data_IF_517602787152
#
_entry.id   IF_517602787152
#
_cell.length_a   1.000
_cell.length_b   1.000
_cell.length_c   1.000
_cell.angle_alpha   90.00
_cell.angle_beta   90.00
_cell.angle_gamma   90.00
#
_symmetry.space_group_name_H-M   'P 1'
#
loop_
_entity.id
_entity.type
_entity.pdbx_description
1 polymer ?
#
# COMPACT_ATOMS: atom_id res chain seq x y z
N UNK A 1 1.13 -39.89 -26.14
CA UNK A 1 -0.72 -39.75 -25.44
C UNK A 1 -0.39 -40.16 -24.05
N UNK A 2 0.06 -41.17 -24.02
CA UNK A 2 -0.02 -41.84 -22.87
C UNK A 2 0.93 -41.24 -21.68
N UNK A 3 2.12 -40.47 -22.07
CA UNK A 3 3.19 -39.64 -21.68
C UNK A 3 2.59 -38.34 -20.63
N UNK A 4 1.91 -37.82 -21.87
CA UNK A 4 0.96 -36.56 -21.17
C UNK A 4 0.04 -36.76 -19.93
N UNK A 5 -0.66 -38.17 -20.32
CA UNK A 5 -2.06 -38.58 -19.29
C UNK A 5 -1.36 -38.93 -18.07
N UNK A 6 -0.23 -39.29 -18.20
CA UNK A 6 0.31 -39.75 -16.79
C UNK A 6 1.02 -38.42 -16.25
N UNK A 7 1.65 -37.36 -16.92
CA UNK A 7 1.60 -36.13 -16.37
C UNK A 7 0.52 -35.28 -16.13
N UNK A 8 -0.47 -35.57 -16.84
CA UNK A 8 -1.67 -34.88 -16.00
C UNK A 8 -2.44 -35.79 -14.74
N UNK A 9 -2.13 -37.05 -14.85
CA UNK A 9 -2.62 -37.59 -13.41
C UNK A 9 -1.83 -37.26 -12.05
N UNK A 10 -0.60 -37.39 -12.33
CA UNK A 10 0.60 -36.36 -11.24
C UNK A 10 0.37 -35.05 -10.78
N UNK A 11 -0.26 -34.26 -12.02
CA UNK A 11 -0.50 -32.62 -11.54
C UNK A 11 -2.26 -32.31 -11.12
N UNK A 12 -3.19 -33.43 -11.39
CA UNK A 12 -3.97 -33.68 -10.82
C UNK A 12 -4.28 -34.29 -9.22
N UNK A 13 -2.96 -34.91 -8.82
CA UNK A 13 -2.92 -35.63 -7.81
C UNK A 13 -2.17 -34.69 -6.44
N UNK A 14 -0.90 -33.34 -7.14
CA UNK A 14 0.10 -33.02 -6.36
C UNK A 14 -1.43 -31.43 -6.20
N UNK A 15 -2.26 -31.20 -7.07
CA UNK A 15 -3.56 -30.56 -7.08
C UNK A 15 -4.09 -30.54 -5.54
N UNK A 16 -4.56 -31.73 -5.79
CA UNK A 16 -5.07 -32.29 -4.60
C UNK A 16 -4.73 -32.71 -3.37
N UNK A 17 -3.53 -33.09 -3.05
CA UNK A 17 -2.94 -32.59 -2.01
C UNK A 17 -2.86 -31.17 -1.36
N UNK A 18 -2.16 -30.10 -2.22
CA UNK A 18 -2.30 -28.88 -1.93
C UNK A 18 -3.74 -28.50 -1.82
N UNK A 19 -4.47 -28.58 -2.38
CA UNK A 19 -6.04 -28.24 -1.91
C UNK A 19 -6.64 -28.91 -0.62
N UNK A 20 -6.34 -30.27 -0.23
CA UNK A 20 -6.32 -30.77 1.43
C UNK A 20 -5.31 -30.28 2.07
N UNK A 21 -3.91 -29.50 2.05
CA UNK A 21 -3.58 -28.90 3.07
C UNK A 21 -4.22 -27.22 3.30
N UNK A 22 -4.44 -26.90 1.85
CA UNK A 22 -5.21 -25.42 2.09
C UNK A 22 -6.62 -25.79 3.23
N UNK A 23 -7.37 -26.89 3.07
CA UNK A 23 -8.62 -26.80 4.13
C UNK A 23 -8.14 -27.28 5.24
N UNK A 24 -6.99 -27.80 5.39
CA UNK A 24 -6.77 -28.25 6.64
C UNK A 24 -6.50 -27.09 7.34
N UNK A 25 -5.79 -26.65 6.74
CA UNK A 25 -5.14 -25.32 7.71
C UNK A 25 -6.21 -23.99 7.78
N UNK A 26 -7.05 -24.14 6.81
CA UNK A 26 -8.31 -23.27 6.70
C UNK A 26 -8.86 -23.45 8.02
N UNK A 27 -9.79 -25.40 8.72
CA UNK A 27 -10.19 -25.69 9.69
C UNK A 27 -9.46 -25.56 10.76
N UNK A 28 -8.19 -25.30 10.59
CA UNK A 28 -7.54 -24.82 12.22
C UNK A 28 -7.72 -23.42 12.68
N UNK A 29 -7.29 -22.53 11.68
CA UNK A 29 -7.50 -21.39 11.65
C UNK A 29 -8.82 -21.09 11.85
N UNK A 30 -9.59 -21.22 11.31
CA UNK A 30 -11.37 -20.51 11.34
C UNK A 30 -11.63 -21.50 12.96
N UNK A 31 -11.30 -22.92 13.32
CA UNK A 31 -11.91 -23.32 15.22
C UNK A 31 -11.03 -22.01 15.96
N UNK A 32 -9.72 -22.01 15.40
CA UNK A 32 -9.10 -21.37 16.29
C UNK A 32 -9.73 -19.70 16.59
N UNK A 33 -10.21 -18.85 15.66
CA UNK A 33 -10.72 -17.26 15.64
C UNK A 33 -12.00 -17.40 15.98
N UNK A 34 -12.89 -18.79 16.01
CA UNK A 34 -14.58 -19.06 17.17
C UNK A 34 -14.17 -18.29 18.01
N UNK A 35 -14.54 -17.43 18.32
CA UNK A 35 -14.62 -16.58 19.78
C UNK A 35 -13.91 -15.25 20.10
N UNK A 36 -12.70 -15.35 19.22
CA UNK A 36 -11.61 -14.36 19.08
C UNK A 36 -12.31 -12.89 18.77
N UNK A 37 -13.29 -12.64 17.58
CA UNK A 37 -13.89 -11.60 17.92
C UNK A 37 -14.45 -11.11 18.66
N UNK A 38 -15.53 -11.64 19.49
CA UNK A 38 -16.15 -12.04 20.66
C UNK A 38 -15.40 -11.06 21.74
N UNK A 39 -14.23 -11.85 22.08
CA UNK A 39 -13.26 -11.65 23.21
C UNK A 39 -12.24 -10.27 22.81
N UNK A 40 -12.28 -9.81 21.43
CA UNK A 40 -11.61 -8.59 21.11
C UNK A 40 -12.59 -7.12 21.38
N UNK A 41 -14.30 -7.94 21.21
CA UNK A 41 -15.17 -6.68 21.24
C UNK A 41 -15.59 -6.37 22.28
N UNK A 42 -15.26 -7.63 23.27
CA UNK A 42 -15.95 -7.03 25.19
C UNK A 42 -14.60 -6.33 25.30
N UNK A 43 -12.98 -7.14 25.22
CA UNK A 43 -12.47 -6.04 25.49
C UNK A 43 -11.82 -4.69 25.39
N UNK A 44 -12.91 -4.11 23.55
CA UNK A 44 -12.79 -2.97 22.97
C UNK A 44 -13.99 -2.52 24.37
N UNK A 45 -14.97 -2.91 24.70
CA UNK A 45 -16.20 -2.44 25.12
C UNK A 45 -15.61 -1.66 26.75
N UNK A 46 -15.28 -2.36 27.28
CA UNK A 46 -14.57 -2.07 28.45
C UNK A 46 -13.42 -0.90 28.40
N UNK A 47 -13.17 -0.51 27.33
CA UNK A 47 -12.42 0.66 27.35
C UNK A 47 -12.95 1.74 26.31
N UNK A 48 -13.69 2.53 26.56
CA UNK A 48 -14.57 3.38 25.81
C UNK A 48 -13.23 4.34 25.06
N UNK A 49 -13.68 4.60 24.02
CA UNK A 49 -12.81 5.99 23.00
C UNK A 49 -12.73 7.26 23.56
N UNK A 50 -13.36 7.70 24.91
CA UNK A 50 -13.60 8.97 25.70
C UNK A 50 -11.40 8.97 26.21
N UNK A 51 -11.00 8.95 25.00
CA UNK A 51 -9.79 9.51 25.46
C UNK A 51 -9.12 10.62 25.48
N UNK A 52 -9.77 11.69 24.15
CA UNK A 52 -9.57 12.85 24.57
C UNK A 52 -9.51 14.01 25.66
N UNK A 53 -10.59 13.63 26.43
CA UNK A 53 -10.65 14.41 27.70
C UNK A 53 -9.88 13.70 29.09
N UNK A 54 -9.13 13.01 28.79
CA UNK A 54 -8.36 12.22 29.57
C UNK A 54 -7.00 12.95 29.43
N UNK A 55 -6.74 13.38 28.40
CA UNK A 55 -5.01 13.87 28.02
C UNK A 55 -5.29 15.34 28.83
N UNK A 56 -6.03 16.13 28.62
CA UNK A 56 -6.01 17.43 29.57
C UNK A 56 -5.51 17.29 31.18
N UNK A 57 -5.90 16.27 31.72
CA UNK A 57 -5.53 16.04 33.46
C UNK A 57 -3.72 15.29 33.67
N UNK A 58 -3.18 14.97 32.25
CA UNK A 58 -2.35 14.22 33.08
C UNK A 58 -1.13 14.67 32.78
N UNK A 59 -1.12 16.00 32.84
CA UNK A 59 0.47 17.11 33.08
C UNK A 59 0.82 17.37 34.49
N UNK A 60 0.27 15.74 35.73
CA UNK A 60 0.38 16.47 36.74
C UNK A 60 1.68 15.14 37.40
N UNK A 61 2.20 15.58 38.33
CA UNK A 61 2.93 14.14 38.67
C UNK A 61 2.73 12.88 38.94
N UNK A 62 1.23 13.45 39.30
CA UNK A 62 0.76 12.12 40.28
C UNK A 62 -0.46 11.25 39.52
N UNK A 63 -0.56 11.09 37.89
CA UNK A 63 -1.08 10.16 37.32
C UNK A 63 -0.33 9.49 36.28
N UNK A 64 1.63 9.60 36.57
CA UNK A 64 1.97 8.46 35.55
C UNK A 64 2.02 7.35 35.71
N UNK A 65 1.76 6.79 36.58
CA UNK A 65 1.14 5.22 36.86
C UNK A 65 -0.22 4.61 35.80
N UNK A 66 -1.23 5.69 35.73
CA UNK A 66 -2.28 5.87 34.97
C UNK A 66 -1.77 5.66 33.61
N UNK A 67 -0.99 6.84 33.08
CA UNK A 67 -0.72 6.90 31.57
C UNK A 67 0.95 5.23 31.39
N UNK A 68 1.19 5.02 32.08
CA UNK A 68 1.90 3.56 31.82
C UNK A 68 1.09 2.62 31.81
N UNK A 69 0.20 2.35 32.61
CA UNK A 69 -0.33 1.11 32.91
C UNK A 69 -2.35 1.57 31.30
N UNK A 70 -1.95 2.74 31.14
CA UNK A 70 -3.14 2.89 29.48
C UNK A 70 -2.29 2.39 28.28
N UNK A 71 -1.08 2.80 28.01
CA UNK A 71 -0.01 2.55 27.37
C UNK A 71 0.01 1.07 27.68
N UNK A 72 0.47 0.52 28.37
CA UNK A 72 0.48 -0.91 28.24
C UNK A 72 -0.83 -1.84 27.72
N UNK A 73 -2.13 -1.29 28.27
CA UNK A 73 -3.29 -2.10 28.15
C UNK A 73 -3.66 -1.28 26.62
N UNK A 74 -3.92 -0.50 26.29
CA UNK A 74 -3.25 -0.09 24.73
C UNK A 74 -2.48 -1.19 23.83
N UNK A 75 -1.47 -0.79 23.93
CA UNK A 75 -0.42 -1.50 23.45
C UNK A 75 -0.76 -3.18 23.17
N UNK A 76 -1.12 -3.76 24.20
CA UNK A 76 -2.24 -5.08 24.05
C UNK A 76 -3.23 -5.73 23.36
N UNK A 77 -4.15 -4.60 23.47
CA UNK A 77 -5.41 -4.49 23.21
C UNK A 77 -5.06 -4.30 21.37
N UNK A 78 -4.11 -3.47 20.73
CA UNK A 78 -3.31 -2.96 19.89
C UNK A 78 -2.75 -4.18 18.73
N UNK A 79 -1.91 -5.24 19.71
CA UNK A 79 -1.33 -6.33 19.36
C UNK A 79 -2.31 -7.60 19.20
N UNK A 80 -3.56 -7.57 20.13
CA UNK A 80 -4.65 -8.16 19.57
C UNK A 80 -5.36 -8.65 18.47
N UNK A 81 -5.35 -7.25 17.99
CA UNK A 81 -6.52 -6.61 16.74
C UNK A 81 -5.42 -6.70 15.75
N UNK A 82 -3.85 -6.85 15.63
CA UNK A 82 -2.97 -6.68 14.74
C UNK A 82 -3.21 -8.27 14.76
N UNK A 83 -2.95 -9.04 15.34
CA UNK A 83 -3.10 -10.78 15.45
C UNK A 83 -4.34 -11.36 14.62
N UNK A 84 -5.58 -10.47 14.73
CA UNK A 84 -6.59 -11.56 14.34
C UNK A 84 -6.61 -10.59 13.07
N UNK A 85 -6.62 -9.15 12.63
CA UNK A 85 -6.03 -8.53 11.39
C UNK A 85 -5.35 -9.72 10.29
N UNK A 86 -4.62 -10.39 11.00
CA UNK A 86 -3.35 -11.53 10.44
C UNK A 86 -3.91 -12.55 9.82
N UNK A 87 -4.80 -13.03 10.78
CA UNK A 87 -5.77 -14.06 11.22
C UNK A 87 -6.83 -14.46 9.56
N UNK A 88 -7.45 -12.76 9.94
CA UNK A 88 -8.44 -12.69 9.01
C UNK A 88 -7.93 -12.48 7.35
N UNK A 89 -6.86 -12.18 7.17
CA UNK A 89 -5.99 -12.20 6.24
C UNK A 89 -5.83 -13.30 5.68
N UNK A 90 -5.11 -13.96 6.45
CA UNK A 90 -4.41 -15.77 6.15
C UNK A 90 -5.98 -16.29 5.78
N UNK A 91 -6.95 -16.01 6.18
CA UNK A 91 -8.45 -16.90 5.78
C UNK A 91 -8.99 -17.14 4.48
N UNK A 92 -8.92 -15.15 4.13
CA UNK A 92 -8.98 -14.79 2.62
C UNK A 92 -8.11 -14.97 1.48
N UNK A 93 -6.77 -15.09 2.11
CA UNK A 93 -6.16 -15.67 1.27
C UNK A 93 -5.93 -17.09 0.62
N UNK A 94 -6.10 -18.28 1.75
CA UNK A 94 -6.17 -19.73 1.77
C UNK A 94 -7.70 -19.78 1.30
N UNK A 95 -8.88 -18.95 1.28
CA UNK A 95 -10.28 -19.11 0.68
C UNK A 95 -9.82 -19.32 -1.08
N UNK A 96 -9.27 -17.97 -1.44
CA UNK A 96 -8.36 -17.65 -2.86
C UNK A 96 -7.65 -19.22 -3.46
N UNK A 97 -7.01 -19.97 -2.53
CA UNK A 97 -6.29 -20.80 -2.88
C UNK A 97 -6.67 -22.06 -3.10
N UNK A 98 -8.26 -22.08 -2.27
CA UNK A 98 -8.92 -23.25 -2.35
C UNK A 98 -10.03 -23.08 -3.98
N UNK A 99 -9.44 -21.95 -5.20
CA UNK A 99 -9.99 -21.68 -6.01
C UNK A 99 -8.97 -22.00 -7.53
N UNK A 100 -7.90 -21.64 -6.72
CA UNK A 100 -6.63 -20.78 -7.55
C UNK A 100 -5.25 -21.32 -6.73
N UNK A 101 -5.07 -22.47 -6.43
CA UNK A 101 -3.98 -22.46 -5.16
C UNK A 101 -2.33 -21.90 -5.98
N UNK A 102 -2.21 -22.39 -7.13
CA UNK A 102 -0.74 -22.03 -7.81
C UNK A 102 -1.31 -21.70 -9.39
N UNK A 103 -0.32 -20.88 -10.16
CA UNK A 103 -0.91 -20.66 -11.89
C UNK A 103 0.27 -21.28 -12.25
N UNK A 104 1.52 -21.16 -11.71
CA UNK A 104 2.83 -21.74 -12.22
C UNK A 104 3.93 -22.53 -11.66
N UNK A 105 4.40 -23.23 -12.50
CA UNK A 105 5.88 -24.14 -11.86
C UNK A 105 7.03 -23.50 -12.82
N UNK A 106 7.65 -24.02 -12.00
CA UNK A 106 9.60 -24.10 -12.33
C UNK A 106 9.83 -25.32 -11.97
N UNK A 107 10.69 -26.18 -13.23
CA UNK A 107 11.75 -27.12 -12.58
C UNK A 107 13.16 -26.74 -12.57
N UNK A 108 13.54 -26.12 -11.30
CA UNK A 108 15.22 -25.29 -11.09
C UNK A 108 15.96 -26.25 -10.33
N UNK A 109 17.26 -26.46 -10.94
CA UNK A 109 18.05 -27.28 -10.92
C UNK A 109 19.39 -26.06 -9.99
N UNK A 110 19.71 -26.15 -8.92
CA UNK A 110 20.83 -25.44 -8.64
C UNK A 110 22.30 -25.89 -8.84
N UNK A 111 22.89 -24.95 -8.20
CA UNK A 111 24.43 -25.15 -9.63
C UNK A 111 24.67 -26.25 -8.29
N UNK A 112 25.29 -26.14 -7.07
CA UNK A 112 24.99 -27.28 -5.97
C UNK A 112 24.31 -28.28 -6.20
N UNK A 113 23.46 -28.54 -6.47
CA UNK A 113 22.49 -30.26 -6.92
C UNK A 113 22.50 -30.35 -8.06
N UNK A 114 22.13 -32.07 -8.07
CA UNK A 114 22.23 -32.48 -9.10
C UNK A 114 20.49 -32.73 -9.61
N UNK A 115 19.69 -32.75 -9.16
CA UNK A 115 18.05 -32.93 -9.24
C UNK A 115 17.58 -31.73 -9.62
N UNK A 116 16.01 -31.73 -10.61
CA UNK A 116 15.86 -30.54 -10.86
C UNK A 116 14.84 -30.73 -8.97
N UNK A 117 14.40 -29.58 -8.77
CA UNK A 117 13.66 -29.33 -7.60
C UNK A 117 12.29 -28.56 -8.18
N UNK A 118 11.05 -29.17 -7.75
CA UNK A 118 9.63 -28.70 -8.46
C UNK A 118 8.74 -27.24 -7.76
N UNK A 119 9.09 -26.23 -8.33
CA UNK A 119 8.66 -24.65 -7.75
C UNK A 119 7.36 -24.44 -8.03
N UNK A 120 6.07 -24.67 -7.03
CA UNK A 120 5.03 -24.54 -7.99
C UNK A 120 4.58 -23.08 -7.27
N UNK A 121 4.23 -22.14 -8.19
CA UNK A 121 3.83 -20.26 -7.77
C UNK A 121 3.12 -19.90 -7.89
N UNK A 122 2.24 -19.50 -6.61
CA UNK A 122 1.00 -18.92 -6.46
C UNK A 122 0.88 -17.26 -5.96
N UNK A 123 -0.06 -17.20 -5.28
CA UNK A 123 -0.73 -15.54 -4.58
C UNK A 123 0.02 -15.74 -3.56
N UNK A 124 0.35 -17.29 -3.03
CA UNK A 124 0.52 -16.73 -1.17
C UNK A 124 1.40 -18.24 -1.24
N UNK A 125 2.01 -18.02 0.03
CA UNK A 125 2.88 -19.32 0.19
C UNK A 125 2.50 -20.29 1.27
N UNK A 126 2.31 -21.77 0.49
CA UNK A 126 1.72 -22.68 1.53
C UNK A 126 2.57 -23.52 1.76
N UNK A 127 2.61 -23.69 3.30
CA UNK A 127 4.04 -24.90 3.67
C UNK A 127 3.45 -25.93 4.12
N UNK A 128 3.98 -27.06 4.72
CA UNK A 128 3.13 -28.03 5.15
C UNK A 128 3.85 -28.16 6.26
N UNK A 129 2.66 -27.93 7.43
CA UNK A 129 3.23 -27.84 9.37
C UNK A 129 3.55 -28.34 9.44
N UNK A 130 3.61 -30.03 9.05
CA UNK A 130 4.44 -31.68 9.53
C UNK A 130 5.65 -31.34 9.32
N UNK A 131 6.25 -31.20 7.64
CA UNK A 131 7.48 -31.77 6.93
C UNK A 131 8.20 -30.03 7.27
N UNK A 132 7.42 -29.20 7.10
CA UNK A 132 8.38 -27.59 6.97
C UNK A 132 8.59 -27.95 5.35
N UNK A 133 7.77 -28.44 4.24
CA UNK A 133 8.15 -28.54 2.61
C UNK A 133 7.12 -27.16 2.52
N UNK A 134 7.35 -26.88 1.15
CA UNK A 134 6.44 -25.50 0.49
C UNK A 134 6.19 -26.37 -0.38
N UNK A 135 4.64 -26.41 -0.65
CA UNK A 135 3.96 -26.47 -1.54
C UNK A 135 3.20 -25.46 -2.61
N UNK A 136 3.64 -24.42 -2.11
CA UNK A 136 3.15 -23.25 -2.80
C UNK A 136 4.31 -22.15 -2.39
N UNK A 137 5.35 -21.60 -3.44
CA UNK A 137 6.07 -20.71 -2.88
C UNK A 137 4.95 -19.60 -3.81
N UNK A 138 4.72 -18.07 -3.13
CA UNK A 138 4.22 -16.90 -3.00
C UNK A 138 5.31 -16.13 -4.20
N UNK A 139 4.57 -15.70 -5.46
CA UNK A 139 5.15 -14.84 -6.80
C UNK A 139 6.20 -13.86 -6.05
N UNK A 140 5.92 -13.34 -5.12
CA UNK A 140 7.02 -12.32 -4.44
C UNK A 140 7.76 -12.77 -3.66
N UNK A 141 8.39 -14.12 -3.71
CA UNK A 141 9.32 -14.74 -3.24
C UNK A 141 10.39 -14.09 -4.40
N UNK A 142 12.35 -14.09 -3.49
CA UNK A 142 12.64 -13.84 -5.10
C UNK A 142 13.01 -15.02 -5.92
N UNK A 143 13.30 -16.43 -5.54
CA UNK A 143 12.97 -17.62 -6.32
C UNK A 143 11.53 -17.41 -7.39
N UNK A 144 11.13 -17.36 -7.22
CA UNK A 144 9.70 -16.99 -7.93
C UNK A 144 9.93 -15.76 -9.23
N UNK A 145 10.86 -14.92 -9.27
CA UNK A 145 11.14 -13.99 -9.94
C UNK A 145 11.70 -14.54 -11.30
N UNK A 146 12.24 -15.88 -10.82
CA UNK A 146 12.86 -16.76 -11.94
C UNK A 146 11.95 -17.06 -13.30
N UNK A 147 10.33 -17.12 -13.41
CA UNK A 147 9.34 -17.43 -13.94
C UNK A 147 9.38 -16.25 -14.43
N UNK A 148 9.38 -15.11 -14.04
CA UNK A 148 9.12 -13.87 -14.99
C UNK A 148 10.05 -13.45 -16.12
N UNK A 149 11.66 -13.52 -15.21
CA UNK A 149 13.26 -12.90 -16.16
C UNK A 149 13.46 -13.61 -17.05
N UNK A 150 13.39 -15.15 -17.24
CA UNK A 150 14.08 -16.28 -17.43
C UNK A 150 13.53 -17.00 -18.52
N UNK A 151 13.92 -17.82 -20.21
CA UNK A 151 12.87 -19.07 -19.93
C UNK A 151 14.03 -20.24 -19.48
N UNK A 152 13.50 -21.03 -20.20
CA UNK A 152 14.56 -22.39 -20.12
C UNK A 152 16.23 -22.41 -20.25
N UNK A 153 16.87 -22.78 -19.40
CA UNK A 153 18.01 -22.89 -19.55
C UNK A 153 18.90 -22.12 -18.16
N UNK A 154 19.83 -21.63 -18.36
CA UNK A 154 20.73 -20.44 -16.98
C UNK A 154 19.96 -19.64 -16.42
N UNK A 155 19.58 -19.62 -14.89
CA UNK A 155 19.22 -18.52 -14.74
C UNK A 155 19.71 -18.01 -13.62
N UNK A 156 19.21 -17.37 -12.54
CA UNK A 156 19.64 -16.59 -11.53
C UNK A 156 18.84 -15.83 -10.95
N UNK A 157 18.53 -15.60 -9.34
CA UNK A 157 17.74 -14.78 -8.68
C UNK A 157 18.62 -14.30 -7.38
N UNK A 158 18.47 -13.24 -7.04
CA UNK A 158 18.94 -12.67 -6.00
C UNK A 158 18.19 -12.89 -4.80
N UNK A 159 18.51 -13.40 -3.89
CA UNK A 159 18.41 -14.14 -2.46
C UNK A 159 18.89 -12.83 -1.19
N UNK A 160 18.35 -12.76 0.01
CA UNK A 160 18.88 -12.12 0.88
C UNK A 160 20.20 -12.44 1.44
N UNK A 161 20.74 -14.15 0.82
CA UNK A 161 21.75 -14.87 1.18
C UNK A 161 22.91 -14.35 0.19
N UNK A 162 22.53 -13.66 -1.00
CA UNK A 162 23.08 -13.36 -1.78
C UNK A 162 22.34 -13.58 -3.47
N UNK A 163 23.54 -14.18 -4.48
CA UNK A 163 22.85 -14.06 -5.47
C UNK A 163 23.11 -15.73 -6.02
N UNK A 164 21.97 -16.68 -6.62
CA UNK A 164 21.83 -17.76 -6.46
C UNK A 164 21.51 -18.51 -8.15
N UNK A 165 22.43 -19.18 -8.47
CA UNK A 165 22.62 -19.53 -9.81
C UNK A 165 21.95 -21.28 -10.05
N UNK A 166 21.87 -21.37 -11.38
CA UNK A 166 21.35 -22.77 -11.60
C UNK A 166 20.56 -22.64 -12.93
N UNK A 167 19.82 -23.97 -12.85
CA UNK A 167 19.64 -24.34 -14.71
C UNK A 167 17.76 -24.33 -14.15
N UNK A 168 16.87 -23.90 -14.95
CA UNK A 168 15.96 -23.94 -15.40
C UNK A 168 15.03 -24.69 -16.64
N UNK A 169 14.72 -26.10 -15.78
CA UNK A 169 14.90 -26.98 -16.94
C UNK A 169 13.07 -27.39 -17.80
N UNK A 170 12.22 -26.80 -16.84
CA UNK A 170 10.86 -27.08 -16.96
C UNK A 170 10.32 -25.45 -16.61
N UNK A 171 8.98 -24.91 -17.80
CA UNK A 171 8.31 -23.51 -17.03
C UNK A 171 6.69 -24.22 -17.34
N UNK A 172 5.80 -24.49 -16.49
CA UNK A 172 4.53 -24.62 -17.14
C UNK A 172 3.85 -23.56 -16.67
N UNK A 173 2.78 -22.96 -16.94
CA UNK A 173 1.36 -22.39 -16.78
C UNK A 173 0.71 -23.13 -16.50
N UNK A 174 -0.74 -22.95 -15.25
CA UNK A 174 -1.75 -23.72 -15.18
C UNK A 174 -2.75 -22.69 -15.06
N UNK A 175 -4.34 -23.27 -15.33
CA UNK A 175 -5.19 -22.57 -15.64
C UNK A 175 -6.10 -23.36 -14.46
N UNK A 176 -6.21 -23.28 -13.63
CA UNK A 176 -7.03 -23.52 -12.39
C UNK A 176 -8.26 -22.87 -11.77
N UNK A 177 -9.63 -23.53 -11.66
CA UNK A 177 -10.61 -23.10 -11.65
C UNK A 177 -11.79 -23.75 -11.07
N UNK A 178 -11.72 -23.50 -9.27
CA UNK A 178 -12.77 -24.05 -8.62
C UNK A 178 -11.87 -25.24 -8.03
N UNK A 179 -10.57 -25.10 -7.69
CA UNK A 179 -9.94 -26.56 -7.48
C UNK A 179 -10.00 -27.43 -8.33
N UNK A 180 -10.28 -27.47 -9.67
CA UNK A 180 -10.39 -28.03 -10.53
C UNK A 180 -9.38 -27.78 -11.80
N UNK A 181 -8.01 -28.78 -12.33
CA UNK A 181 -7.74 -28.34 -13.37
C UNK A 181 -8.06 -28.34 -14.43
N UNK A 182 -7.92 -27.44 -15.56
CA UNK A 182 -8.67 -26.95 -16.55
C UNK A 182 -7.38 -27.50 -17.79
N UNK A 183 -6.67 -27.12 -18.01
CA UNK A 183 -5.23 -26.93 -18.72
C UNK A 183 -4.28 -26.46 -17.89
N UNK A 184 -2.80 -27.70 -18.63
CA UNK A 184 -1.71 -26.32 -18.50
C UNK A 184 -0.60 -26.77 -19.54
N UNK A 185 -0.13 -25.21 -20.11
CA UNK A 185 1.19 -25.47 -21.21
C UNK A 185 2.28 -25.14 -20.64
N UNK A 186 3.13 -25.55 -21.46
CA UNK A 186 5.40 -25.48 -21.48
C UNK A 186 5.38 -24.01 -21.96
N UNK A 187 5.79 -22.97 -20.80
CA UNK A 187 5.92 -21.38 -21.55
C UNK A 187 7.04 -21.24 -23.01
N UNK A 188 7.77 -22.39 -23.38
CA UNK A 188 8.42 -22.31 -23.86
C UNK A 188 8.03 -22.66 -25.40
N UNK A 189 7.44 -23.75 -25.20
CA UNK A 189 6.84 -24.21 -26.57
C UNK A 189 5.81 -22.85 -27.99
N UNK A 190 6.12 -22.95 -28.69
CA UNK A 190 5.49 -21.51 -29.67
C UNK A 190 4.11 -22.08 -29.40
N UNK A 191 3.45 -21.09 -29.12
CA UNK A 191 1.81 -21.41 -28.99
C UNK A 191 1.10 -21.24 -30.23
N UNK A 192 0.63 -22.35 -30.09
CA UNK A 192 0.30 -22.57 -31.59
C UNK A 192 -1.21 -21.91 -31.28
N UNK A 193 -1.74 -21.65 -32.88
CA UNK A 193 -2.36 -20.33 -33.28
C UNK A 193 -3.70 -20.50 -32.83
N UNK A 194 -4.46 -22.29 -32.31
CA UNK A 194 -5.53 -22.55 -31.78
C UNK A 194 -5.73 -22.88 -30.49
N UNK A 195 -4.75 -22.60 -30.26
CA UNK A 195 -4.83 -22.26 -28.73
C UNK A 195 -4.84 -20.91 -28.06
N UNK A 196 -4.28 -19.63 -28.63
CA UNK A 196 -4.24 -18.11 -28.55
C UNK A 196 -5.91 -17.72 -29.24
N UNK A 197 -6.47 -18.55 -29.95
CA UNK A 197 -7.87 -18.29 -30.27
C UNK A 197 -8.80 -18.77 -29.25
N UNK A 198 -8.03 -19.87 -28.97
CA UNK A 198 -8.98 -20.55 -27.10
C UNK A 198 -8.95 -19.56 -26.40
N UNK A 199 -8.03 -19.06 -25.75
CA UNK A 199 -7.63 -17.84 -24.53
C UNK A 199 -8.51 -16.75 -24.99
N UNK A 200 -8.31 -16.38 -26.46
CA UNK A 200 -9.35 -14.83 -27.03
C UNK A 200 -10.62 -15.01 -26.94
N UNK A 201 -10.96 -16.30 -27.40
CA UNK A 201 -12.79 -16.44 -27.60
C UNK A 201 -13.07 -16.86 -26.10
N UNK A 202 -12.63 -17.42 -24.70
CA UNK A 202 -12.66 -17.44 -23.48
C UNK A 202 -12.87 -15.48 -22.52
N UNK A 203 -12.01 -15.15 -22.59
CA UNK A 203 -11.76 -13.86 -22.52
C UNK A 203 -12.71 -12.97 -22.10
N UNK A 204 -14.58 -13.32 -22.13
CA UNK A 204 -15.48 -12.73 -22.10
C UNK A 204 -15.77 -12.34 -20.60
N UNK A 205 -15.29 -12.90 -19.88
CA UNK A 205 -15.32 -12.50 -18.23
C UNK A 205 -14.65 -11.25 -18.07
N UNK A 206 -15.36 -10.16 -17.70
CA UNK A 206 -14.99 -8.58 -17.19
C UNK A 206 -14.18 -9.10 -15.75
N UNK A 207 -14.30 -9.58 -15.31
CA UNK A 207 -13.06 -10.28 -13.95
C UNK A 207 -11.66 -10.49 -14.24
N UNK A 208 -11.07 -9.43 -14.52
CA UNK A 208 -9.78 -9.88 -14.82
C UNK A 208 -8.62 -10.59 -14.71
N UNK A 209 -8.16 -11.18 -14.82
CA UNK A 209 -6.92 -12.80 -14.66
C UNK A 209 -6.64 -11.99 -13.60
N UNK A 210 -6.17 -12.97 -12.71
CA UNK A 210 -4.81 -12.35 -12.20
C UNK A 210 -3.87 -11.99 -12.44
N UNK A 211 -3.59 -10.78 -12.44
CA UNK A 211 -2.42 -9.82 -13.59
C UNK A 211 -0.84 -10.68 -13.12
N UNK A 212 -0.63 -10.80 -12.28
CA UNK A 212 0.56 -11.97 -11.68
C UNK A 212 0.83 -13.21 -12.58
N UNK A 213 -0.34 -13.61 -12.89
CA UNK A 213 -0.16 -14.47 -14.39
C UNK A 213 0.35 -14.01 -15.35
N UNK A 214 0.45 -12.98 -15.83
CA UNK A 214 1.36 -12.28 -17.07
C UNK A 214 1.85 -11.20 -17.11
N UNK A 215 2.62 -10.84 -16.13
CA UNK A 215 3.92 -10.10 -15.52
C UNK A 215 4.94 -10.42 -16.53
N UNK A 216 5.21 -9.50 -17.39
CA UNK A 216 6.17 -9.42 -18.49
C UNK A 216 8.03 -9.18 -17.62
N UNK A 217 8.86 -9.48 -18.18
CA UNK A 217 10.12 -9.30 -17.64
C UNK A 217 10.38 -8.18 -17.38
N UNK A 218 10.03 -7.22 -18.12
CA UNK A 218 10.45 -5.62 -18.13
C UNK A 218 9.67 -5.22 -16.85
N UNK A 219 8.53 -5.28 -16.64
CA UNK A 219 7.77 -5.36 -15.60
C UNK A 219 7.77 -5.63 -14.41
N UNK A 220 8.17 -7.36 -14.35
CA UNK A 220 9.19 -8.07 -12.98
C UNK A 220 10.17 -6.98 -12.41
N UNK A 221 11.20 -6.35 -13.51
CA UNK A 221 12.23 -5.66 -12.90
C UNK A 221 11.64 -4.35 -12.59
N UNK A 222 10.78 -3.96 -12.93
CA UNK A 222 9.98 -2.44 -12.47
C UNK A 222 9.47 -2.93 -11.07
N UNK A 223 8.58 -3.45 -10.78
CA UNK A 223 7.86 -4.24 -9.91
C UNK A 223 9.04 -4.48 -8.89
N UNK A 224 10.33 -5.29 -8.86
CA UNK A 224 11.05 -5.29 -7.96
C UNK A 224 12.51 -4.86 -7.90
N UNK A 225 12.31 -3.54 -8.38
CA UNK A 225 13.51 -2.63 -7.81
C UNK A 225 13.61 -2.17 -6.66
N UNK A 226 14.25 -2.29 -5.75
CA UNK A 226 14.69 -1.63 -4.60
C UNK A 226 15.65 -0.68 -4.67
N UNK A 227 16.43 -0.60 -5.24
CA UNK A 227 17.50 0.12 -5.45
C UNK A 227 17.21 1.70 -6.16
N UNK A 228 16.25 2.13 -6.31
CA UNK A 228 15.55 3.36 -6.65
C UNK A 228 14.60 4.02 -5.40
N UNK A 229 15.21 4.80 -5.27
CA UNK A 229 14.20 5.87 -4.64
C UNK A 229 12.72 6.68 -4.82
N UNK A 230 12.96 7.08 -6.38
CA UNK A 230 12.29 7.55 -7.26
C UNK A 230 12.10 7.28 -8.94
N UNK A 231 11.40 6.67 -8.94
CA UNK A 231 11.15 5.56 -10.14
C UNK A 231 9.81 6.27 -11.10
N UNK A 232 9.79 6.40 -11.99
CA UNK A 232 8.77 7.12 -13.32
C UNK A 232 8.67 5.93 -14.20
N UNK A 233 7.50 5.36 -14.29
CA UNK A 233 7.13 4.67 -15.17
C UNK A 233 6.09 5.05 -16.45
N UNK A 234 6.66 4.88 -17.68
CA UNK A 234 6.25 5.59 -18.96
C UNK A 234 6.17 4.15 -20.18
N UNK A 235 4.40 4.78 -20.43
CA UNK A 235 4.76 3.46 -21.10
C UNK A 235 3.43 3.79 -22.21
N UNK A 236 2.95 3.18 -23.61
CA UNK A 236 1.83 3.76 -24.09
C UNK A 236 0.14 3.28 -23.52
N UNK A 237 -0.63 3.21 -23.87
CA UNK A 237 -2.10 3.26 -23.19
C UNK A 237 -2.28 1.99 -23.18
N UNK A 238 -2.79 1.31 -22.46
CA UNK A 238 -3.23 -0.64 -22.43
C UNK A 238 -1.74 -1.50 -21.84
N UNK A 239 -0.73 -0.71 -21.75
CA UNK A 239 0.63 -1.15 -21.16
C UNK A 239 0.78 -1.92 -20.08
N UNK A 240 -0.42 -2.09 -19.25
CA UNK A 240 -0.34 -2.45 -17.67
C UNK A 240 0.34 -1.55 -16.97
N UNK A 241 0.55 -0.19 -16.94
CA UNK A 241 1.33 0.44 -15.90
C UNK A 241 0.71 0.54 -14.20
N UNK A 242 -0.47 0.72 -14.43
CA UNK A 242 -1.36 0.73 -13.17
C UNK A 242 -1.07 -0.86 -12.77
N UNK A 243 -1.34 -1.45 -13.50
CA UNK A 243 -1.19 -3.13 -12.94
C UNK A 243 0.30 -2.91 -11.91
N UNK A 244 1.31 -2.83 -12.98
CA UNK A 244 2.83 -2.51 -12.23
C UNK A 244 3.16 -1.54 -11.13
N UNK A 245 2.19 -0.82 -11.07
CA UNK A 245 2.30 -0.13 -9.75
C UNK A 245 1.80 -0.36 -8.19
N UNK A 246 0.43 -1.49 -8.84
CA UNK A 246 0.04 -2.17 -7.87
C UNK A 246 0.75 -2.78 -7.31
N UNK A 247 1.03 -3.98 -8.44
CA UNK A 247 1.83 -5.50 -7.92
C UNK A 247 3.23 -5.01 -7.40
N UNK A 248 4.07 -3.32 -7.87
CA UNK A 248 4.78 -3.09 -7.12
C UNK A 248 4.54 -2.71 -5.28
N UNK A 249 3.32 -1.94 -5.30
CA UNK A 249 3.17 -1.86 -3.67
C UNK A 249 2.91 -2.85 -3.12
N UNK A 250 2.28 -3.92 -3.69
CA UNK A 250 2.27 -5.42 -3.08
C UNK A 250 3.58 -6.28 -2.73
N UNK A 251 4.58 -5.83 -3.32
CA UNK A 251 5.96 -6.29 -3.72
C UNK A 251 6.60 -5.77 -2.28
N UNK A 252 6.69 -4.50 -2.47
CA UNK A 252 7.40 -3.36 -1.27
C UNK A 252 6.35 -3.88 0.14
N UNK A 253 5.16 -4.33 0.04
CA UNK A 253 4.63 -4.10 1.32
C UNK A 253 5.34 -5.86 1.63
N UNK A 254 5.42 -6.71 0.82
CA UNK A 254 6.31 -8.06 1.17
C UNK A 254 7.52 -7.99 1.45
N UNK A 255 8.35 -7.54 0.61
CA UNK A 255 9.87 -7.04 1.43
C UNK A 255 9.66 -6.13 2.76
N UNK A 256 9.00 -4.82 2.82
CA UNK A 256 9.05 -4.33 3.57
C UNK A 256 8.71 -4.93 5.00
N UNK A 257 7.68 -6.40 5.64
CA UNK A 257 7.65 -6.69 6.51
C UNK A 257 8.60 -6.80 7.34
N UNK A 258 10.45 -6.84 6.83
CA UNK A 258 11.39 -6.92 7.31
C UNK A 258 11.92 -5.65 8.05
N UNK A 259 11.65 -4.72 7.05
CA UNK A 259 11.33 -2.98 8.09
C UNK A 259 10.58 -2.41 8.59
N UNK A 260 9.04 -2.89 8.90
CA UNK A 260 8.53 -2.32 9.89
C UNK A 260 7.53 -1.27 8.44
N UNK A 261 7.40 -1.45 7.77
CA UNK A 261 6.19 -1.04 6.84
C UNK A 261 5.24 -1.50 6.58
N UNK A 262 4.43 -0.40 7.14
CA UNK A 262 2.67 -1.14 7.53
C UNK A 262 1.58 -0.70 6.43
N UNK A 263 1.05 -0.99 5.98
CA UNK A 263 -0.18 -0.43 4.84
C UNK A 263 -0.36 1.05 4.99
N UNK A 264 -0.09 1.25 6.54
CA UNK A 264 -0.31 3.26 6.87
C UNK A 264 0.49 3.81 6.35
N UNK A 265 2.04 3.51 5.59
CA UNK A 265 2.59 4.08 5.49
C UNK A 265 3.13 4.10 4.17
N UNK A 266 1.99 3.66 3.13
CA UNK A 266 1.78 3.79 2.29
C UNK A 266 0.61 4.51 1.57
N UNK A 267 0.72 5.51 0.70
CA UNK A 267 -0.68 6.68 0.39
C UNK A 267 -0.34 6.31 -1.24
N UNK A 268 -1.46 6.12 -1.70
CA UNK A 268 -1.94 5.91 -3.32
C UNK A 268 -2.51 7.37 -3.55
N UNK A 269 -2.29 7.64 -4.26
CA UNK A 269 -3.10 9.55 -4.84
C UNK A 269 -3.20 8.85 -5.97
N UNK A 270 -4.51 8.91 -5.86
CA UNK A 270 -5.72 8.25 -7.10
C UNK A 270 -5.88 9.76 -8.30
N UNK A 271 -6.69 9.80 -9.03
CA UNK A 271 -6.95 10.78 -10.22
C UNK A 271 -8.20 10.72 -10.02
N UNK A 272 -9.21 9.71 -9.78
CA UNK A 272 -10.54 9.91 -9.12
C UNK A 272 -11.03 8.31 -8.32
N UNK A 273 -12.11 8.88 -7.75
CA UNK A 273 -13.28 7.93 -7.40
C UNK A 273 -13.02 6.30 -7.42
N UNK A 274 -13.31 6.34 -8.80
CA UNK A 274 -13.68 5.13 -10.01
C UNK A 274 -12.33 4.38 -9.63
N UNK A 275 -10.92 5.25 -9.87
CA UNK A 275 -10.18 4.29 -9.89
C UNK A 275 -9.18 4.23 -8.41
N UNK A 276 -10.19 5.06 -6.84
CA UNK A 276 -9.86 4.34 -5.75
C UNK A 276 -10.55 2.96 -5.42
N UNK A 277 -11.92 2.58 -6.03
CA UNK A 277 -12.40 1.49 -6.33
C UNK A 277 -11.74 0.70 -6.85
N UNK A 278 -11.09 0.77 -8.08
CA UNK A 278 -10.58 -0.42 -8.61
C UNK A 278 -9.20 -0.66 -7.96
N UNK A 279 -8.55 0.50 -7.12
CA UNK A 279 -7.75 -0.36 -6.28
C UNK A 279 -8.02 -1.04 -4.81
N UNK A 280 -8.77 -0.37 -4.09
CA UNK A 280 -9.55 -1.16 -3.31
C UNK A 280 -10.60 -2.93 -3.65
N UNK A 281 -9.97 -3.21 -4.72
CA UNK A 281 -10.97 -4.30 -5.14
C UNK A 281 -9.56 -5.19 -5.45
N UNK A 282 -8.55 -4.76 -6.18
CA UNK A 282 -7.14 -5.28 -7.10
C UNK A 282 -6.25 -5.37 -5.43
N UNK A 283 -5.64 -4.44 -4.68
CA UNK A 283 -5.09 -5.03 -3.70
C UNK A 283 -5.44 -6.25 -2.56
N UNK A 284 -6.97 -5.94 -2.54
CA UNK A 284 -6.56 -7.27 -1.88
C UNK A 284 -6.87 -8.86 -2.54
N UNK A 285 -7.11 -8.70 -3.62
CA UNK A 285 -6.81 -9.68 -4.30
C UNK A 285 -5.54 -10.57 -4.83
N UNK A 286 -4.56 -9.40 -4.27
CA UNK A 286 -3.02 -9.95 -4.18
C UNK A 286 -2.93 -9.88 -2.55
N UNK A 287 -3.53 -10.01 -1.66
CA UNK A 287 -3.25 -10.57 -0.53
C UNK A 287 -2.97 -9.50 0.20
N UNK A 288 -3.12 -8.21 -0.08
CA UNK A 288 -2.74 -6.95 0.66
C UNK A 288 -3.89 -5.82 1.39
N UNK A 289 -4.08 -5.58 2.35
CA UNK A 289 -5.46 -5.02 2.61
C UNK A 289 -4.79 -3.71 3.27
N UNK A 290 -5.80 -2.56 4.01
CA UNK A 290 -5.72 -1.58 4.06
C UNK A 290 -4.57 -0.37 4.07
N UNK A 291 -4.46 -0.25 2.46
CA UNK A 291 -3.39 0.36 1.87
C UNK A 291 -4.41 1.66 1.67
N UNK A 292 -4.25 2.89 2.27
CA UNK A 292 -5.11 4.49 1.92
C UNK A 292 -4.61 4.49 0.64
N UNK A 293 -6.29 4.83 -0.61
CA UNK A 293 -6.09 5.57 -1.24
C UNK A 293 -7.30 6.54 -1.68
N UNK A 294 -6.33 8.11 -1.75
CA UNK A 294 -7.23 9.52 -1.92
C UNK A 294 -6.88 10.18 -3.24
N UNK A 295 -7.64 10.51 -3.09
CA UNK A 295 -7.83 11.49 -4.58
C UNK A 295 -7.53 13.29 -3.78
N UNK A 296 -6.55 13.45 -5.22
CA UNK A 296 -6.20 15.38 -4.50
C UNK A 296 -7.41 16.01 -4.29
N UNK A 297 -8.74 15.44 -4.71
CA UNK A 297 -10.15 16.06 -3.84
C UNK A 297 -9.76 16.37 -2.64
N UNK A 298 -9.93 14.95 -1.91
CA UNK A 298 -9.53 14.63 -0.70
C UNK A 298 -8.95 15.01 0.28
N UNK A 299 -7.40 15.50 -0.29
CA UNK A 299 -6.56 15.95 0.39
C UNK A 299 -6.45 17.83 0.68
N UNK A 300 -7.38 17.79 -0.92
CA UNK A 300 -7.72 19.39 -0.50
C UNK A 300 -8.57 19.63 0.56
N UNK A 301 -9.87 19.01 0.97
CA UNK A 301 -10.72 19.38 1.62
C UNK A 301 -9.93 19.07 2.91
N UNK A 302 -8.95 17.92 3.50
CA UNK A 302 -8.54 17.58 4.62
C UNK A 302 -7.60 19.42 4.65
N UNK A 303 -6.87 19.34 4.11
CA UNK A 303 -6.03 20.89 4.70
C UNK A 303 -6.71 21.88 4.34
N UNK A 304 -7.80 22.51 3.66
CA UNK A 304 -8.22 23.75 3.96
C UNK A 304 -9.04 23.76 4.38
N UNK A 305 -10.08 22.52 5.10
CA UNK A 305 -10.91 22.48 6.07
C UNK A 305 -12.33 23.34 5.34
N UNK A 306 -12.16 23.09 3.90
CA UNK A 306 -13.46 23.77 3.32
C UNK A 306 -14.17 22.98 2.16
N UNK A 307 -15.06 22.48 1.99
CA UNK A 307 -15.76 21.74 1.43
C UNK A 307 -16.43 22.00 0.05
N UNK A 308 -15.97 23.47 -0.31
CA UNK A 308 -16.73 23.95 -1.75
C UNK A 308 -15.65 24.04 -2.72
N UNK A 309 -14.93 23.20 -3.34
CA UNK A 309 -13.84 23.74 -4.20
C UNK A 309 -14.47 23.07 -5.51
N UNK A 310 -14.26 23.72 -6.36
CA UNK A 310 -15.12 23.90 -7.60
C UNK A 310 -14.17 22.03 -8.02
N UNK A 311 -14.53 21.24 -8.75
CA UNK A 311 -14.42 19.57 -9.24
C UNK A 311 -13.70 19.63 -10.33
N UNK A 312 -12.84 19.01 -10.51
CA UNK A 312 -11.65 18.78 -12.01
C UNK A 312 -13.14 18.58 -12.87
N UNK A 313 -13.65 18.42 -12.96
CA UNK A 313 -14.40 17.56 -13.97
C UNK A 313 -15.54 18.81 -14.51
N UNK A 314 -16.08 19.70 -13.04
CA UNK A 314 -16.74 20.78 -13.42
C UNK A 314 -16.09 21.72 -14.18
N UNK A 315 -14.81 21.84 -13.71
CA UNK A 315 -14.34 22.72 -13.98
C UNK A 315 -13.78 22.71 -15.75
N UNK A 316 -13.54 21.40 -16.35
CA UNK A 316 -13.23 21.17 -17.58
C UNK A 316 -14.53 21.35 -18.41
N UNK A 317 -16.17 20.97 -17.57
CA UNK A 317 -17.27 20.85 -18.11
C UNK A 317 -17.34 22.56 -18.84
N UNK A 318 -16.87 23.36 -17.92
CA UNK A 318 -17.52 24.80 -18.07
C UNK A 318 -16.24 25.34 -19.21
N UNK A 319 -14.97 24.83 -19.17
CA UNK A 319 -14.11 25.46 -20.32
C UNK A 319 -14.45 24.78 -21.63
N UNK A 320 -15.11 23.51 -21.73
CA UNK A 320 -15.31 22.96 -22.88
C UNK A 320 -16.95 23.47 -23.48
N UNK A 321 -17.83 23.85 -22.52
CA UNK A 321 -19.03 24.17 -22.87
C UNK A 321 -19.38 26.02 -22.96
N UNK A 322 -18.18 26.85 -22.76
CA UNK A 322 -18.19 28.18 -23.08
C UNK A 322 -18.35 28.86 -24.20
N UNK A 323 -19.28 29.41 -24.63
CA UNK A 323 -19.61 29.91 -25.97
C UNK A 323 -19.12 31.61 -26.27
N UNK A 324 -18.06 31.90 -24.94
CA UNK A 324 -17.62 33.20 -25.11
C UNK A 324 -15.98 33.00 -25.32
N UNK A 325 -15.81 33.35 -26.19
CA UNK A 325 -14.38 33.21 -26.33
C UNK A 325 -13.27 33.97 -25.34
N UNK A 326 -13.84 35.48 -24.93
CA UNK A 326 -13.02 36.07 -24.06
C UNK A 326 -13.12 35.55 -22.43
N UNK A 327 -13.90 35.15 -22.19
CA UNK A 327 -13.88 34.52 -20.56
C UNK A 327 -13.31 33.49 -20.28
N UNK A 328 -13.04 32.83 -21.98
CA UNK A 328 -12.31 31.43 -21.55
C UNK A 328 -10.86 31.52 -21.97
N UNK A 329 -10.43 32.56 -22.65
CA UNK A 329 -9.08 33.13 -22.53
C UNK A 329 -8.31 33.17 -21.27
N UNK A 330 -9.09 34.38 -20.54
CA UNK A 330 -8.67 34.90 -19.11
C UNK A 330 -8.61 33.51 -18.19
N UNK A 331 -9.57 32.74 -18.51
CA UNK A 331 -9.30 31.42 -17.33
C UNK A 331 -8.63 30.72 -18.00
N UNK A 332 -8.09 30.51 -19.23
CA UNK A 332 -7.19 29.64 -19.42
C UNK A 332 -5.59 30.22 -19.32
N UNK A 333 -5.64 31.58 -19.05
CA UNK A 333 -4.51 32.33 -18.91
C UNK A 333 -3.87 32.23 -17.40
N UNK A 334 -5.43 32.47 -16.52
CA UNK A 334 -5.34 32.66 -15.04
C UNK A 334 -4.56 31.00 -14.84
N UNK A 335 -5.53 30.38 -15.37
CA UNK A 335 -4.35 28.48 -14.89
C UNK A 335 -3.50 28.04 -15.55
N UNK A 336 -3.02 28.55 -16.47
CA UNK A 336 -1.21 28.53 -16.74
C UNK A 336 -0.51 29.10 -16.12
N UNK A 337 -0.66 31.00 -16.25
CA UNK A 337 0.07 31.57 -14.94
C UNK A 337 -0.23 31.06 -13.57
N UNK A 338 -1.05 30.66 -12.91
CA UNK A 338 -0.88 29.61 -11.82
C UNK A 338 -0.47 28.46 -11.62
N UNK A 339 -0.41 27.64 -12.51
CA UNK A 339 0.70 26.60 -12.68
C UNK A 339 2.01 26.67 -13.26
N UNK A 340 2.40 28.02 -13.49
CA UNK A 340 3.64 28.09 -13.19
C UNK A 340 4.70 27.94 -12.69
N UNK A 341 5.83 28.16 -12.77
CA UNK A 341 7.01 28.47 -11.76
C UNK A 341 7.14 29.78 -11.18
N UNK A 342 6.77 30.58 -11.86
CA UNK A 342 7.12 31.96 -11.75
C UNK A 342 5.63 32.20 -10.76
N UNK A 343 4.55 31.79 -10.33
CA UNK A 343 3.37 31.89 -9.88
C UNK A 343 4.21 31.16 -8.43
N UNK A 344 4.94 29.86 -8.41
CA UNK A 344 5.56 29.36 -7.15
C UNK A 344 6.18 30.33 -6.34
N UNK A 345 7.31 31.05 -7.39
CA UNK A 345 8.12 31.97 -6.63
C UNK A 345 7.62 33.40 -6.24
N UNK A 346 6.43 33.84 -6.62
CA UNK A 346 5.69 35.14 -5.74
C UNK A 346 5.01 34.47 -4.91
N UNK A 347 4.22 33.07 -4.52
CA UNK A 347 3.79 32.87 -3.77
C UNK A 347 4.72 32.68 -2.50
N UNK A 348 6.05 31.71 -2.60
CA UNK A 348 7.08 31.79 -1.63
C UNK A 348 8.06 33.18 -0.86
N UNK A 349 7.56 34.11 -1.92
CA UNK A 349 8.44 35.72 -1.61
C UNK A 349 6.47 35.93 -0.49
N UNK A 350 5.52 35.77 -1.01
CA UNK A 350 4.41 36.23 -0.23
C UNK A 350 4.34 35.34 1.41
N UNK A 351 4.55 34.35 1.16
CA UNK A 351 4.82 33.55 2.32
C UNK A 351 5.90 33.90 3.37
N UNK A 352 6.80 34.58 2.83
CA UNK A 352 7.80 35.19 3.36
C UNK A 352 7.88 36.65 3.66
N UNK A 353 6.73 36.96 3.58
CA UNK A 353 6.20 39.16 3.76
C UNK A 353 4.98 38.38 4.56
N UNK A 354 4.38 37.36 4.88
CA UNK A 354 3.26 37.60 5.63
C UNK A 354 3.74 38.02 7.08
N UNK A 355 4.87 37.39 7.77
CA UNK A 355 4.88 37.74 9.28
C UNK A 355 5.41 38.97 9.50
N UNK A 356 5.83 39.71 8.35
CA UNK A 356 6.41 40.83 8.16
C UNK A 356 5.41 42.57 8.05
N UNK A 357 4.46 41.84 6.98
CA UNK A 357 3.53 42.63 6.87
C UNK A 357 2.23 42.59 7.25
N UNK A 358 1.68 41.03 7.10
CA UNK A 358 0.66 40.94 6.71
C UNK A 358 0.18 40.92 8.49
N UNK A 359 0.57 40.18 9.01
CA UNK A 359 0.18 40.11 10.37
C UNK A 359 0.34 41.29 11.21
N UNK A 360 -1.17 41.55 11.57
CA UNK A 360 -1.26 42.43 12.73
C UNK A 360 -0.75 42.21 14.30
N UNK A 361 -0.02 42.22 14.49
CA UNK A 361 0.55 42.30 15.64
C UNK A 361 -0.12 42.91 16.82
N UNK A 362 -0.92 42.80 18.04
CA UNK A 362 -1.51 43.46 18.98
C UNK A 362 -0.83 42.98 20.49
N UNK A 363 -0.65 43.97 21.21
CA UNK A 363 -0.49 44.07 22.47
C UNK A 363 -1.48 43.24 23.00
N UNK A 364 -0.35 41.79 24.49
CA UNK A 364 -0.99 41.02 24.95
C UNK A 364 -1.22 41.63 26.30
N UNK A 365 -2.36 41.94 26.94
CA UNK A 365 -2.85 42.19 28.51
C UNK A 365 -3.19 40.96 29.03
N UNK A 366 -2.89 40.93 30.68
CA UNK A 366 -2.94 39.73 31.41
C UNK A 366 -3.54 40.69 32.96
N UNK A 367 -4.76 40.70 33.20
CA UNK A 367 -4.91 41.80 34.65
C UNK A 367 -4.78 42.81 34.56
N UNK A 368 -4.49 43.43 33.39
CA UNK A 368 -4.54 45.17 32.95
C UNK A 368 -3.11 45.38 33.05
N UNK A 369 -2.09 44.64 33.01
CA UNK A 369 -0.77 44.04 32.87
C UNK A 369 -0.85 43.96 31.23
N UNK A 370 0.70 44.94 30.41
CA UNK A 370 0.86 44.31 29.09
C UNK A 370 1.94 43.25 29.42
N UNK A 371 1.62 42.01 29.37
CA UNK A 371 2.46 41.04 29.10
C UNK A 371 3.48 41.11 28.05
N UNK A 372 3.30 41.22 26.82
CA UNK A 372 3.74 41.13 25.54
C UNK A 372 2.69 42.31 24.52
N UNK A 373 4.24 43.06 24.21
CA UNK A 373 4.06 44.23 23.70
C UNK A 373 4.42 43.61 22.28
N UNK A 374 3.46 44.50 21.05
CA UNK A 374 3.74 43.77 19.81
C UNK A 374 4.99 44.16 18.87
N UNK A 375 5.75 44.47 19.32
CA UNK A 375 7.12 44.95 18.80
C UNK A 375 7.99 43.34 19.25
N UNK A 376 7.77 42.91 20.27
CA UNK A 376 8.30 41.93 20.96
C UNK A 376 7.37 40.42 20.18
N UNK A 377 6.26 40.59 19.86
CA UNK A 377 5.75 39.36 19.12
C UNK A 377 6.21 39.28 18.22
N UNK A 378 5.97 40.44 17.15
CA UNK A 378 6.29 40.54 15.86
C UNK A 378 8.09 40.79 15.22
N UNK A 379 9.03 40.72 16.44
CA UNK A 379 10.51 40.72 16.43
C UNK A 379 10.63 39.05 16.82
N UNK A 380 10.19 38.46 17.70
CA UNK A 380 10.37 36.88 17.79
C UNK A 380 9.82 36.26 16.38
N UNK A 381 8.58 36.47 15.75
CA UNK A 381 8.12 35.72 14.58
C UNK A 381 9.06 36.11 13.65
N UNK A 382 9.53 37.35 13.02
CA UNK A 382 10.65 37.50 11.82
C UNK A 382 11.69 37.31 12.35
N UNK A 383 12.35 37.20 13.06
CA UNK A 383 14.00 36.88 13.56
C UNK A 383 14.18 35.48 13.88
N UNK A 384 13.18 34.66 13.89
CA UNK A 384 13.46 33.04 14.29
C UNK A 384 13.60 32.06 13.17
N UNK A 385 14.87 32.39 12.51
CA UNK A 385 15.34 32.02 11.42
C UNK A 385 16.03 30.70 11.72
N UNK A 386 15.82 30.17 13.34
CA UNK A 386 15.95 28.72 13.44
C UNK A 386 14.85 27.78 12.88
N UNK A 387 13.65 28.11 12.55
CA UNK A 387 12.27 27.45 12.04
C UNK A 387 11.73 27.89 10.70
N UNK A 388 11.93 27.18 9.62
CA UNK A 388 11.59 27.64 8.33
C UNK A 388 9.87 27.80 8.09
N UNK A 389 9.32 27.26 8.94
CA UNK A 389 7.85 26.93 8.86
C UNK A 389 7.50 28.02 9.98
N UNK A 390 6.26 28.89 9.47
CA UNK A 390 5.58 30.00 10.31
C UNK A 390 4.81 29.01 11.20
N UNK A 391 4.06 27.84 10.68
CA UNK A 391 3.12 27.53 12.07
C UNK A 391 4.31 26.97 13.55
N UNK A 392 5.40 27.08 13.18
CA UNK A 392 6.03 26.18 14.24
C UNK A 392 6.29 27.81 14.97
N UNK A 393 6.98 28.95 14.31
CA UNK A 393 6.82 29.94 14.97
C UNK A 393 5.92 30.39 15.52
N UNK A 394 4.80 30.87 15.00
CA UNK A 394 3.46 30.93 16.01
C UNK A 394 3.44 29.83 16.66
N UNK A 395 3.86 28.70 17.05
CA UNK A 395 3.45 28.37 18.31
C UNK A 395 4.20 28.11 19.20
N UNK A 396 5.59 28.48 18.75
CA UNK A 396 6.85 29.28 19.63
C UNK A 396 5.88 29.93 20.56
N UNK A 397 5.57 31.34 19.63
CA UNK A 397 5.19 32.57 20.46
C UNK A 397 3.77 32.20 21.65
N UNK A 398 2.68 31.06 21.11
CA UNK A 398 1.98 30.76 22.00
C UNK A 398 2.48 30.59 23.34
N UNK A 399 3.50 29.37 23.19
CA UNK A 399 4.39 28.43 24.26
C UNK A 399 5.03 29.56 25.28
N UNK A 400 5.58 30.33 25.03
CA UNK A 400 5.93 31.93 25.40
C UNK A 400 5.10 32.52 26.10
N UNK A 401 3.78 33.00 24.95
CA UNK A 401 2.72 33.82 26.43
C UNK A 401 2.30 32.94 27.24
N UNK A 402 2.19 31.78 27.10
CA UNK A 402 1.89 31.05 27.99
C UNK A 402 2.66 30.61 29.33
N UNK A 403 3.87 30.66 28.54
CA UNK A 403 5.32 30.49 30.00
C UNK A 403 5.12 31.84 31.03
N UNK A 404 4.76 32.70 29.95
CA UNK A 404 4.73 34.22 30.81
C UNK A 404 3.17 34.34 32.14
N UNK A 405 1.97 34.08 31.51
CA UNK A 405 1.04 33.94 32.49
C UNK A 405 1.46 32.15 33.18
N UNK A 406 1.67 31.39 32.99
CA UNK A 406 1.92 30.54 34.18
C UNK A 406 2.74 31.43 35.62
N UNK A 407 3.78 32.09 34.96
CA UNK A 407 5.27 32.58 35.80
C UNK A 407 4.44 33.21 36.77
N UNK A 408 3.05 34.60 36.33
CA UNK A 408 2.40 35.49 37.36
C UNK A 408 0.94 34.86 37.65
N UNK A 409 1.03 33.48 37.78
CA UNK A 409 -0.07 32.70 37.98
C UNK A 409 0.01 32.14 39.46
N UNK A 410 1.83 31.41 39.67
CA UNK A 410 2.63 30.96 40.76
C UNK A 410 3.53 31.75 41.08
N UNK A 411 3.45 32.78 41.16
CA UNK A 411 3.82 34.10 42.12
C UNK A 411 3.00 35.02 42.40
#
# INVERSE_FOLDING_TARGET
MIERDIEHELENNYLRQTISAVKEQLSRIESSSHGKKTSIISSKKEFPDDSTHYVTGLWSSQNFDNLVELSQNTSFISGEVSRYEMEVKKIFVLEKMLDSPYFARIDFKFDDEDEFEKIYIGISSLTDDKSGEMYVYDWRAPISSIFYRFGTGKAFYDAPSGKITGEVGLKRQYEIKKGILKYFFDADIQITDEFLRKLLSQNSSTKMKTIVETIQSEQDIIIRDMETDLLMVQGVAGSGKTSVALHRVAYLMYRGLTNRLSPENILIVSPNTLFEQYISNVLPELGESNIKSVTFEDIAEIILDYNRFQSKNLLMEQLLSSSSTENQDIRKSSMAFKSSTTFITILKRFIADIPKMWIDFKDIYYDGKTIAGRDILKSKTVNDRKNPLLSIRLKNLEQFITTIIHSMHDG
#
